data_IF_494369709237
#
_entry.id   IF_494369709237
#
_cell.length_a   1.000
_cell.length_b   1.000
_cell.length_c   1.000
_cell.angle_alpha   90.00
_cell.angle_beta   90.00
_cell.angle_gamma   90.00
#
_symmetry.space_group_name_H-M   'P 1'
#
loop_
_entity.id
_entity.type
_entity.pdbx_description
1 polymer ?
#
# COMPACT_ATOMS: atom_id res chain seq x y z
N UNK A 1 14.58 16.89 -0.29
CA UNK A 1 15.43 16.90 1.05
C UNK A 1 15.81 17.84 1.48
N UNK A 2 16.01 19.54 0.81
CA UNK A 2 16.17 20.23 0.97
C UNK A 2 15.35 20.61 2.70
N UNK A 3 13.79 20.21 2.64
CA UNK A 3 13.03 20.75 3.58
C UNK A 3 13.80 20.10 5.36
N UNK A 4 14.31 18.95 4.76
CA UNK A 4 14.59 18.03 6.22
C UNK A 4 15.89 18.51 6.64
N UNK A 5 16.63 18.87 5.63
CA UNK A 5 17.81 19.83 6.25
C UNK A 5 17.56 21.37 6.67
N UNK A 6 16.96 22.13 6.45
CA UNK A 6 16.59 23.50 7.13
C UNK A 6 15.38 22.93 8.17
N UNK A 7 15.01 22.14 8.62
CA UNK A 7 14.32 21.83 9.60
C UNK A 7 15.50 21.08 10.84
N UNK A 8 16.40 20.44 10.48
CA UNK A 8 17.80 20.04 11.70
C UNK A 8 17.73 21.06 11.85
N UNK A 9 18.55 21.73 10.92
CA UNK A 9 19.26 23.04 11.50
C UNK A 9 18.14 24.08 12.40
N UNK A 10 17.10 24.44 12.53
CA UNK A 10 16.02 24.79 13.36
C UNK A 10 16.40 24.36 14.95
N UNK A 11 16.11 22.46 14.79
CA UNK A 11 16.23 22.12 15.90
C UNK A 11 17.75 21.94 16.65
N UNK A 12 18.29 22.01 15.55
CA UNK A 12 20.49 22.06 16.18
C UNK A 12 20.42 23.72 16.77
N UNK A 13 19.84 24.67 16.48
CA UNK A 13 19.70 25.92 17.27
C UNK A 13 18.65 26.41 18.22
N UNK A 14 17.83 25.36 18.36
CA UNK A 14 17.04 25.26 19.63
C UNK A 14 15.80 26.46 18.87
N UNK A 15 15.48 26.56 18.02
CA UNK A 15 14.59 27.04 17.41
C UNK A 15 13.29 26.36 17.55
N UNK A 16 13.39 25.32 16.90
CA UNK A 16 12.37 24.12 16.95
C UNK A 16 12.09 23.38 18.22
N UNK A 17 11.38 22.44 19.06
CA UNK A 17 11.31 21.46 20.25
C UNK A 17 11.45 20.17 19.84
N UNK A 18 10.66 19.97 18.56
CA UNK A 18 10.44 18.77 18.17
C UNK A 18 10.14 18.45 16.82
N UNK A 19 11.07 17.63 16.20
CA UNK A 19 10.81 17.55 14.35
C UNK A 19 10.55 15.84 14.81
N UNK A 20 9.66 15.88 13.73
CA UNK A 20 8.80 14.62 12.87
C UNK A 20 9.06 14.45 11.60
N UNK A 21 9.61 13.45 10.94
CA UNK A 21 9.65 13.58 9.52
C UNK A 21 9.69 12.03 9.11
N UNK A 22 8.95 12.48 7.94
CA UNK A 22 8.37 10.94 7.17
C UNK A 22 7.12 11.65 6.19
N UNK A 23 6.19 10.56 6.06
CA UNK A 23 6.65 8.77 5.57
C UNK A 23 7.52 7.87 4.68
N UNK A 24 7.55 9.27 3.55
CA UNK A 24 8.59 8.67 1.70
C UNK A 24 9.64 9.29 2.05
N UNK A 25 10.34 9.78 2.56
CA UNK A 25 11.81 11.06 2.34
C UNK A 25 12.82 10.00 1.56
N UNK A 26 13.47 8.59 1.97
CA UNK A 26 14.06 8.08 1.43
C UNK A 26 13.53 6.36 1.12
N UNK A 27 14.49 6.27 -0.09
CA UNK A 27 13.80 4.74 0.16
C UNK A 27 14.72 3.41 1.34
N UNK A 28 15.68 3.97 1.55
CA UNK A 28 16.82 3.32 2.08
C UNK A 28 17.10 4.58 3.34
N UNK A 29 17.42 3.23 4.36
CA UNK A 29 18.09 4.38 5.80
C UNK A 29 19.27 5.26 5.34
N UNK A 30 20.44 4.76 4.29
CA UNK A 30 21.60 5.08 4.11
C UNK A 30 21.41 6.26 2.88
N UNK A 31 20.83 6.53 2.18
CA UNK A 31 20.13 7.68 0.66
C UNK A 31 20.43 9.29 1.88
N UNK A 32 21.50 9.87 0.93
CA UNK A 32 21.70 11.12 1.32
C UNK A 32 22.37 11.13 2.50
N UNK A 33 23.35 10.34 2.84
CA UNK A 33 24.37 10.01 4.09
C UNK A 33 23.88 9.96 5.41
N UNK A 34 22.99 8.84 5.27
CA UNK A 34 22.10 8.46 6.25
C UNK A 34 20.93 9.91 7.25
N UNK A 35 20.23 11.01 6.44
CA UNK A 35 19.77 11.97 7.05
C UNK A 35 19.23 11.54 7.83
N UNK A 36 17.81 10.65 7.90
CA UNK A 36 17.10 10.03 8.62
C UNK A 36 17.49 9.70 9.86
N UNK A 37 18.36 9.05 10.15
CA UNK A 37 19.36 8.81 11.12
C UNK A 37 19.73 9.83 12.11
N UNK A 38 19.89 10.83 11.78
CA UNK A 38 20.11 12.13 12.68
C UNK A 38 19.62 12.42 13.95
N UNK A 39 20.28 12.28 15.19
CA UNK A 39 19.55 12.25 16.57
C UNK A 39 18.66 13.56 16.68
N UNK A 40 18.73 13.84 15.84
CA UNK A 40 17.95 15.89 16.17
C UNK A 40 16.10 15.78 15.58
N UNK A 41 16.18 13.84 15.16
CA UNK A 41 14.71 13.93 14.62
C UNK A 41 14.11 12.63 15.67
N UNK A 42 13.18 13.17 16.47
CA UNK A 42 12.44 12.55 17.35
C UNK A 42 11.79 11.76 16.88
N UNK A 43 10.71 12.19 15.84
CA UNK A 43 10.46 10.61 15.29
C UNK A 43 10.17 10.56 13.58
N UNK A 44 10.00 9.20 13.28
CA UNK A 44 10.73 9.24 12.21
C UNK A 44 9.62 8.20 11.59
N UNK A 45 8.50 8.53 10.95
CA UNK A 45 7.23 8.22 10.15
C UNK A 45 7.59 7.34 9.31
N UNK A 46 7.15 5.91 9.29
CA UNK A 46 6.94 4.98 8.09
C UNK A 46 5.74 4.60 7.36
N UNK A 47 5.21 4.23 6.57
CA UNK A 47 3.79 4.06 6.24
C UNK A 47 3.05 2.94 6.35
N UNK A 48 4.19 1.50 7.00
CA UNK A 48 3.83 0.10 7.23
C UNK A 48 4.58 -0.27 7.92
N UNK A 49 3.76 -1.94 8.71
CA UNK A 49 4.74 -2.64 9.41
C UNK A 49 5.83 -3.28 8.48
N UNK A 50 5.93 -3.73 7.57
CA UNK A 50 6.94 -3.90 6.77
C UNK A 50 8.21 -2.84 5.97
N UNK A 51 7.67 -1.80 5.86
CA UNK A 51 8.53 -0.64 5.74
C UNK A 51 9.38 -0.08 7.44
N UNK A 52 8.88 -0.14 8.15
CA UNK A 52 9.28 -0.56 9.64
C UNK A 52 10.55 -1.33 9.27
N UNK A 53 10.04 -2.85 9.49
CA UNK A 53 11.28 -3.70 9.47
C UNK A 53 12.33 -3.59 8.66
N UNK A 54 11.85 -3.38 7.27
CA UNK A 54 12.68 -2.82 6.26
C UNK A 54 13.70 -1.93 7.15
N UNK A 55 13.22 -0.76 7.21
CA UNK A 55 14.21 0.35 8.06
C UNK A 55 15.27 -0.94 9.15
N UNK A 56 14.71 -1.21 10.09
CA UNK A 56 15.40 -1.76 10.99
C UNK A 56 16.16 -2.63 11.29
N UNK A 57 16.06 -3.82 9.80
CA UNK A 57 17.10 -4.34 9.51
C UNK A 57 18.47 -3.91 8.98
N UNK A 58 18.59 -2.40 9.10
CA UNK A 58 19.61 -1.61 8.35
C UNK A 58 20.55 -2.01 9.97
N UNK A 59 20.07 -2.13 11.34
CA UNK A 59 20.73 -2.21 12.56
C UNK A 59 21.13 -1.23 13.27
N UNK A 60 20.57 0.26 12.54
CA UNK A 60 21.05 1.60 13.09
C UNK A 60 19.69 1.74 14.68
N UNK A 61 20.42 1.75 16.21
CA UNK A 61 19.53 1.77 17.30
C UNK A 61 18.94 3.08 17.26
N UNK A 62 19.59 4.35 16.97
CA UNK A 62 19.09 5.33 16.74
C UNK A 62 17.72 5.65 16.42
N UNK A 63 17.89 5.25 15.02
CA UNK A 63 16.30 4.92 14.14
C UNK A 63 15.58 4.26 14.40
N UNK A 64 16.24 3.43 14.81
CA UNK A 64 15.09 1.56 15.41
C UNK A 64 14.20 2.38 16.52
N UNK A 65 14.80 3.48 17.49
CA UNK A 65 14.06 4.09 18.63
C UNK A 65 12.66 5.07 18.50
N UNK A 66 13.14 5.50 17.35
CA UNK A 66 12.58 6.56 16.67
C UNK A 66 11.13 6.43 15.61
N UNK A 67 11.12 5.10 15.27
CA UNK A 67 10.26 4.60 13.98
C UNK A 67 9.16 4.69 14.37
N UNK A 68 7.74 5.07 13.78
CA UNK A 68 6.26 5.11 14.24
C UNK A 68 6.05 4.47 13.27
N UNK A 69 4.90 3.60 12.75
CA UNK A 69 4.00 3.44 11.90
C UNK A 69 2.75 4.55 11.42
N UNK A 70 2.59 5.20 9.95
CA UNK A 70 1.49 5.93 10.01
C UNK A 70 1.30 6.02 8.82
N UNK A 71 0.09 4.81 8.59
CA UNK A 71 -0.76 4.99 7.61
C UNK A 71 -1.18 6.17 6.93
N UNK A 72 -1.47 6.20 5.47
CA UNK A 72 -2.11 7.80 4.99
C UNK A 72 -3.88 6.68 5.04
N UNK A 73 -4.65 7.40 5.42
CA UNK A 73 -6.02 7.25 5.03
C UNK A 73 -6.50 7.67 3.91
N UNK A 74 -8.00 6.95 3.59
CA UNK A 74 -8.46 7.93 2.34
C UNK A 74 -10.04 8.17 2.73
N UNK A 75 -10.67 9.01 2.05
CA UNK A 75 -12.14 9.58 1.79
C UNK A 75 -13.44 8.23 1.25
N UNK A 76 -14.74 7.91 2.15
CA UNK A 76 -15.09 6.82 1.68
C UNK A 76 -15.56 7.55 0.54
N UNK A 77 -16.57 6.54 -0.38
CA UNK A 77 -17.47 7.01 -1.03
C UNK A 77 -18.57 7.19 -0.76
N UNK A 78 -19.51 8.98 -0.74
CA UNK A 78 -20.76 8.89 -0.14
C UNK A 78 -21.95 7.70 -0.79
N UNK A 79 -22.01 7.16 -1.52
CA UNK A 79 -22.42 6.28 -2.22
C UNK A 79 -21.49 5.00 -2.80
N UNK A 80 -22.04 3.46 -2.28
CA UNK A 80 -21.78 2.68 -3.19
C UNK A 80 -22.66 2.64 -4.34
N UNK A 81 -22.40 2.02 -5.42
CA UNK A 81 -23.17 1.74 -6.44
C UNK A 81 -23.93 0.31 -6.34
N UNK A 82 -25.06 0.45 -6.25
CA UNK A 82 -26.03 -0.73 -5.85
C UNK A 82 -26.09 -2.17 -7.48
N UNK A 83 -25.33 -0.77 -8.60
CA UNK A 83 -25.41 -2.72 -9.35
C UNK A 83 -23.98 -2.18 -9.83
N UNK A 84 -22.92 -4.05 -9.57
CA UNK A 84 -21.91 -3.71 -10.23
C UNK A 84 -21.62 -4.73 -11.44
N UNK A 85 -21.21 -4.28 -12.53
CA UNK A 85 -21.28 -4.94 -13.66
C UNK A 85 -20.38 -6.09 -13.62
N UNK A 86 -20.37 -7.05 -14.07
CA UNK A 86 -19.43 -8.86 -12.94
C UNK A 86 -18.41 -8.30 -14.38
N UNK A 87 -17.36 -7.24 -13.71
CA UNK A 87 -16.14 -7.29 -14.39
C UNK A 87 -15.38 -7.51 -13.57
N UNK A 88 -13.90 -7.83 -14.19
CA UNK A 88 -12.73 -7.75 -13.22
C UNK A 88 -11.63 -6.46 -13.68
N UNK A 89 -11.84 -6.01 -12.74
CA UNK A 89 -10.64 -4.75 -12.94
C UNK A 89 -9.17 -5.17 -12.35
N UNK A 90 -8.13 -5.21 -13.49
CA UNK A 90 -6.74 -5.56 -13.59
C UNK A 90 -5.94 -4.08 -13.13
N UNK A 91 -5.04 -4.06 -11.76
CA UNK A 91 -4.70 -2.65 -11.50
C UNK A 91 -3.33 -3.39 -11.68
N UNK A 92 -2.28 -2.76 -12.81
CA UNK A 92 -1.04 -2.87 -13.09
C UNK A 92 -0.11 -2.15 -12.69
N UNK A 93 0.83 -2.93 -11.85
CA UNK A 93 2.19 -2.00 -11.26
C UNK A 93 3.46 -2.43 -11.64
N UNK A 94 3.19 -3.58 -12.50
CA UNK A 94 4.61 -4.23 -12.31
C UNK A 94 4.83 -3.79 -14.11
N UNK A 95 6.03 -4.26 -14.51
CA UNK A 95 6.63 -4.19 -16.08
C UNK A 95 6.87 -5.66 -16.21
N UNK A 96 6.91 -6.49 -15.27
CA UNK A 96 6.86 -8.04 -15.86
C UNK A 96 5.23 -8.38 -16.31
N UNK A 97 5.68 -8.77 -17.88
CA UNK A 97 4.42 -9.28 -18.32
C UNK A 97 3.90 -10.77 -18.45
N UNK A 98 4.52 -11.32 -18.12
CA UNK A 98 4.22 -13.38 -17.69
C UNK A 98 3.16 -13.29 -17.22
N UNK A 99 3.30 -12.85 -15.79
CA UNK A 99 2.03 -12.93 -14.87
C UNK A 99 1.07 -12.64 -15.18
N UNK A 100 1.20 -11.73 -15.86
CA UNK A 100 0.09 -10.38 -16.51
C UNK A 100 -1.05 -11.28 -17.28
N UNK A 101 -0.10 -11.56 -18.58
CA UNK A 101 -0.55 -12.08 -19.71
C UNK A 101 -1.16 -13.56 -19.18
N UNK A 102 -0.35 -14.71 -18.05
CA UNK A 102 -1.22 -15.60 -17.81
C UNK A 102 -2.64 -15.54 -17.21
N UNK A 103 -2.82 -14.54 -16.36
CA UNK A 103 -3.82 -13.97 -15.46
C UNK A 103 -5.18 -13.22 -16.63
N UNK A 104 -4.43 -12.56 -17.34
CA UNK A 104 -5.58 -12.12 -18.54
C UNK A 104 -6.24 -13.24 -19.42
N UNK A 105 -4.83 -14.28 -20.11
CA UNK A 105 -5.83 -15.57 -20.45
C UNK A 105 -6.71 -16.55 -19.58
N UNK A 106 -6.05 -16.08 -18.65
CA UNK A 106 -7.16 -16.71 -17.70
C UNK A 106 -8.51 -16.49 -17.49
N UNK A 107 -8.55 -15.13 -17.15
CA UNK A 107 -9.68 -14.57 -17.22
C UNK A 107 -10.75 -14.73 -18.70
N UNK A 108 -9.81 -14.73 -19.51
CA UNK A 108 -10.58 -14.71 -21.18
C UNK A 108 -10.90 -16.02 -21.21
N UNK A 109 -10.30 -16.98 -20.42
CA UNK A 109 -10.81 -18.43 -20.64
C UNK A 109 -12.15 -18.33 -20.08
N UNK A 110 -12.35 -18.29 -18.72
CA UNK A 110 -13.68 -18.42 -17.80
C UNK A 110 -14.42 -17.20 -18.21
N UNK A 111 -14.37 -16.24 -19.44
CA UNK A 111 -15.86 -15.23 -19.79
C UNK A 111 -15.89 -14.61 -19.13
N UNK A 112 -14.65 -13.61 -18.17
CA UNK A 112 -14.51 -12.65 -17.16
C UNK A 112 -14.11 -11.33 -18.27
N UNK A 113 -15.11 -10.42 -18.44
CA UNK A 113 -14.69 -9.21 -18.72
C UNK A 113 -13.96 -8.24 -17.88
N UNK A 114 -12.66 -7.64 -18.73
CA UNK A 114 -11.75 -7.26 -18.15
C UNK A 114 -11.10 -5.80 -18.36
N UNK A 115 -11.09 -4.75 -17.25
CA UNK A 115 -10.61 -3.55 -17.62
C UNK A 115 -9.30 -3.55 -17.15
N UNK A 116 -8.28 -2.87 -17.54
CA UNK A 116 -6.94 -2.97 -17.15
C UNK A 116 -6.98 -1.50 -17.09
N UNK A 117 -6.12 -1.32 -15.57
CA UNK A 117 -5.29 0.48 -15.46
C UNK A 117 -4.06 -0.14 -15.11
N UNK A 118 -3.30 0.73 -16.11
CA UNK A 118 -2.20 0.43 -15.97
C UNK A 118 -1.42 1.83 -14.97
N UNK A 119 -0.81 1.40 -13.85
CA UNK A 119 -0.16 2.68 -12.88
C UNK A 119 0.60 3.85 -13.77
N UNK A 120 0.55 4.91 -13.79
CA UNK A 120 1.15 6.50 -13.56
C UNK A 120 0.69 6.58 -15.48
N UNK A 121 -0.54 5.99 -15.84
CA UNK A 121 -0.86 5.76 -17.36
C UNK A 121 -2.22 6.05 -17.25
N UNK A 122 -3.62 6.02 -15.64
CA UNK A 122 -4.82 6.69 -15.82
C UNK A 122 -4.66 7.90 -15.22
N UNK A 123 -6.22 8.83 -15.25
CA UNK A 123 -6.64 9.30 -14.22
C UNK A 123 -7.19 9.27 -13.05
N UNK A 124 -6.82 9.54 -11.92
CA UNK A 124 -7.91 9.28 -10.73
C UNK A 124 -9.26 8.89 -10.78
N UNK A 125 -10.26 9.88 -11.30
CA UNK A 125 -11.77 9.98 -12.06
C UNK A 125 -12.09 8.22 -12.67
N UNK A 126 -10.86 8.18 -13.50
CA UNK A 126 -10.99 6.87 -14.31
C UNK A 126 -10.60 5.91 -13.34
N UNK A 127 -10.18 5.64 -12.44
CA UNK A 127 -9.90 4.46 -12.14
C UNK A 127 -10.65 4.16 -10.87
N UNK A 128 -11.66 5.63 -10.00
CA UNK A 128 -13.18 5.31 -9.54
C UNK A 128 -14.41 5.15 -10.36
N UNK A 129 -13.96 5.48 -11.30
CA UNK A 129 -15.41 4.72 -12.11
C UNK A 129 -14.85 3.50 -12.52
N UNK A 130 -13.99 2.73 -12.62
CA UNK A 130 -13.96 1.53 -12.91
C UNK A 130 -14.35 0.65 -11.49
N UNK A 131 -13.92 1.37 -10.21
CA UNK A 131 -14.20 0.72 -9.05
C UNK A 131 -15.56 0.48 -8.27
N UNK A 132 -16.51 1.54 -8.99
CA UNK A 132 -17.92 1.65 -8.99
C UNK A 132 -18.66 0.88 -9.72
N UNK A 133 -18.16 0.46 -10.81
CA UNK A 133 -18.37 -0.91 -11.61
C UNK A 133 -18.12 -2.24 -11.32
N UNK A 134 -16.51 -2.21 -11.07
CA UNK A 134 -15.98 -4.11 -10.45
C UNK A 134 -16.61 -4.38 -10.05
N UNK A 135 -16.49 -5.81 -9.98
CA UNK A 135 -16.87 -6.34 -8.89
C UNK A 135 -15.93 -7.37 -7.78
N UNK A 136 -14.76 -6.92 -8.29
CA UNK A 136 -13.66 -7.42 -7.72
C UNK A 136 -12.27 -6.57 -8.74
N UNK A 137 -11.19 -7.05 -7.73
CA UNK A 137 -9.94 -6.44 -8.31
C UNK A 137 -8.72 -7.08 -8.38
N UNK A 138 -8.19 -7.15 -9.51
CA UNK A 138 -6.89 -8.10 -9.37
C UNK A 138 -5.66 -7.46 -9.42
N UNK A 139 -4.70 -7.02 -8.34
CA UNK A 139 -3.80 -6.23 -8.18
C UNK A 139 -2.62 -6.72 -8.29
N UNK A 140 -1.96 -5.78 -9.20
CA UNK A 140 -0.37 -6.38 -9.11
C UNK A 140 0.18 -5.24 -8.55
N UNK A 141 1.54 -5.87 -7.85
CA UNK A 141 2.58 -4.95 -7.50
C UNK A 141 3.85 -5.57 -6.98
N UNK A 142 4.62 -5.15 -7.02
CA UNK A 142 6.09 -6.33 -6.58
C UNK A 142 6.57 -5.76 -5.44
N UNK A 143 6.24 -4.55 -4.85
CA UNK A 143 6.12 -3.74 -3.54
C UNK A 143 5.15 -2.86 -3.51
N UNK A 144 4.71 -2.60 -2.73
CA UNK A 144 4.16 -1.59 -1.94
C UNK A 144 3.64 -1.11 -0.68
N UNK A 145 4.49 0.11 -0.02
CA UNK A 145 4.44 0.71 1.30
C UNK A 145 3.21 1.57 1.84
N UNK A 146 2.22 2.31 0.79
CA UNK A 146 1.25 2.70 1.25
C UNK A 146 0.28 2.49 0.92
N UNK A 147 -0.15 1.45 0.09
CA UNK A 147 -1.42 0.74 -0.18
C UNK A 147 -2.39 1.51 -0.35
N UNK A 148 -2.45 3.30 -1.02
CA UNK A 148 -3.53 4.10 -1.12
C UNK A 148 -4.21 3.60 -1.99
N UNK A 149 -4.02 2.80 -3.21
CA UNK A 149 -4.55 2.48 -4.45
C UNK A 149 -5.66 1.13 -3.38
N UNK A 150 -5.04 0.25 -2.72
CA UNK A 150 -6.16 -0.69 -2.49
C UNK A 150 -6.79 -0.11 -1.64
N UNK A 151 -6.40 0.41 -0.42
CA UNK A 151 -7.67 1.30 0.22
C UNK A 151 -8.99 2.20 -0.33
N UNK A 152 -8.36 1.93 -1.48
CA UNK A 152 -9.31 3.66 -2.19
C UNK A 152 -10.61 2.28 -3.10
N UNK A 153 -10.06 0.92 -3.29
CA UNK A 153 -10.62 0.11 -3.61
C UNK A 153 -11.42 -0.78 -2.37
N UNK A 154 -10.80 -0.80 -1.13
CA UNK A 154 -11.27 -1.66 -0.28
C UNK A 154 -12.65 -0.47 -0.05
N UNK A 155 -12.51 0.80 0.11
CA UNK A 155 -13.57 2.07 0.56
C UNK A 155 -14.77 2.09 -0.56
N UNK A 156 -14.41 1.72 -1.90
CA UNK A 156 -15.56 0.79 -2.24
C UNK A 156 -16.21 -0.03 -2.77
N UNK A 157 -15.65 -0.97 -1.78
CA UNK A 157 -16.03 -2.52 -1.28
C UNK A 157 -15.27 -3.11 -2.13
N UNK A 158 -14.45 -3.08 -2.71
CA UNK A 158 -14.51 -3.89 -4.04
C UNK A 158 -12.62 -4.90 -3.58
N UNK A 159 -13.62 -6.45 -3.39
CA UNK A 159 -12.61 -7.17 -2.77
C UNK A 159 -11.33 -7.45 -3.38
N UNK A 160 -10.16 -8.08 -3.21
CA UNK A 160 -8.75 -8.12 -3.97
C UNK A 160 -8.40 -9.12 -3.72
N UNK A 161 -7.87 -9.98 -5.15
CA UNK A 161 -6.42 -10.91 -5.64
C UNK A 161 -5.56 -9.74 -5.49
N UNK A 162 -4.61 -10.03 -4.70
CA UNK A 162 -3.44 -9.32 -4.63
C UNK A 162 -2.08 -10.42 -5.06
N UNK A 163 -1.39 -10.23 -6.49
CA UNK A 163 -0.22 -10.89 -6.86
C UNK A 163 1.33 -10.49 -5.49
N UNK A 164 1.57 -11.69 -4.97
CA UNK A 164 3.10 -11.45 -4.25
C UNK A 164 3.79 -12.52 -4.70
N UNK A 165 4.83 -12.12 -4.75
CA UNK A 165 5.90 -13.09 -5.34
C UNK A 165 6.68 -13.28 -3.70
N UNK A 166 6.29 -13.54 -2.54
CA UNK A 166 7.00 -13.52 -1.32
C UNK A 166 8.74 -12.61 -1.28
N UNK A 167 8.99 -12.49 -2.30
CA UNK A 167 10.48 -11.80 -2.31
C UNK A 167 10.34 -10.56 -2.94
N UNK A 168 11.08 -9.70 -2.82
CA UNK A 168 11.76 -8.74 -3.86
C UNK A 168 12.90 -7.97 -3.70
N UNK A 169 14.18 -8.13 -4.34
CA UNK A 169 15.82 -7.72 -3.78
C UNK A 169 15.76 -6.04 -4.57
N UNK A 170 15.87 -5.35 -3.74
CA UNK A 170 16.56 -4.33 -4.10
C UNK A 170 18.07 -3.94 -4.88
N UNK A 171 17.84 -3.90 -6.41
CA UNK A 171 19.05 -4.07 -7.13
C UNK A 171 20.30 -3.90 -6.46
N UNK A 172 19.98 -2.35 -6.52
CA UNK A 172 20.74 -1.39 -6.28
C UNK A 172 21.89 -1.32 -4.39
N UNK A 173 20.77 -2.04 -3.64
CA UNK A 173 21.57 -2.28 -2.30
C UNK A 173 21.81 -3.72 -1.78
N UNK A 174 20.95 -4.97 -2.70
CA UNK A 174 21.42 -6.47 -2.44
C UNK A 174 21.23 -6.61 -1.25
N UNK A 175 19.79 -5.74 -0.92
CA UNK A 175 18.84 -6.38 -0.21
C UNK A 175 17.53 -7.30 -0.19
N UNK A 176 17.59 -8.26 0.21
CA UNK A 176 15.93 -8.70 -0.14
C UNK A 176 15.11 -8.70 0.97
N UNK A 177 13.98 -8.29 0.79
CA UNK A 177 12.69 -8.14 1.67
C UNK A 177 11.89 -9.90 1.18
N UNK A 178 11.06 -10.10 2.57
CA UNK A 178 10.16 -11.22 2.18
C UNK A 178 9.25 -11.18 2.64
N UNK A 179 7.79 -11.36 2.43
CA UNK A 179 6.44 -11.45 2.97
C UNK A 179 5.29 -10.84 2.12
N UNK A 180 4.51 -10.47 2.65
CA UNK A 180 3.13 -10.04 1.79
C UNK A 180 3.92 -8.03 1.77
N UNK A 181 4.40 -8.26 1.08
CA UNK A 181 5.12 -6.69 0.56
C UNK A 181 4.24 -6.02 -0.12
N UNK A 182 3.34 -7.00 -1.57
CA UNK A 182 2.89 -5.91 -2.28
C UNK A 182 1.34 -5.31 -1.33
N UNK A 183 0.89 -5.92 -0.77
CA UNK A 183 -0.92 -5.01 -0.08
C UNK A 183 -0.25 -4.65 1.27
N UNK A 184 0.36 -4.14 1.77
CA UNK A 184 0.70 -4.20 3.14
C UNK A 184 -0.29 -3.91 4.75
N UNK A 185 -1.84 -3.65 3.93
CA UNK A 185 -2.97 -3.52 4.63
C UNK A 185 -4.03 -4.67 4.31
N UNK A 186 -3.49 -5.85 4.01
CA UNK A 186 -4.46 -6.90 3.01
C UNK A 186 -4.76 -7.56 4.45
N UNK A 187 -6.40 -8.00 4.72
CA UNK A 187 -6.77 -8.75 5.53
C UNK A 187 -7.58 -9.84 5.25
N UNK A 188 -7.99 -10.80 5.65
CA UNK A 188 -9.34 -11.62 5.24
C UNK A 188 -10.81 -11.14 4.60
N UNK A 189 -10.97 -9.73 5.56
CA UNK A 189 -12.19 -9.05 4.84
C UNK A 189 -12.02 -8.17 3.64
N UNK A 190 -10.33 -8.06 3.40
CA UNK A 190 -10.53 -7.17 2.07
C UNK A 190 -10.35 -8.45 0.80
N UNK A 191 -9.70 -9.25 1.20
CA UNK A 191 -9.41 -10.20 -0.08
C UNK A 191 -8.16 -11.75 -0.14
N UNK A 192 -7.22 -11.92 -0.96
CA UNK A 192 -6.61 -12.58 -0.83
C UNK A 192 -5.50 -12.74 -1.44
N UNK A 193 -3.94 -13.06 -1.24
CA UNK A 193 -2.97 -13.24 -1.74
C UNK A 193 -3.15 -14.35 -2.78
N UNK A 194 -1.90 -14.35 -4.02
CA UNK A 194 -2.18 -15.29 -5.15
C UNK A 194 -0.58 -15.04 -5.24
N UNK A 195 -0.04 -16.47 -6.17
CA UNK A 195 0.87 -16.45 -6.90
C UNK A 195 0.86 -17.19 -7.64
N UNK A 196 1.61 -17.18 -8.93
CA UNK A 196 1.60 -16.99 -10.30
C UNK A 196 0.89 -19.04 -10.57
N UNK A 197 1.49 -19.47 -9.36
CA UNK A 197 1.06 -21.16 -9.73
C UNK A 197 -0.91 -21.58 -9.12
N UNK A 198 -1.11 -20.31 -8.28
CA UNK A 198 -2.43 -21.06 -7.46
C UNK A 198 -3.61 -19.82 -8.15
N UNK A 199 -3.33 -18.69 -8.65
CA UNK A 199 -4.14 -17.82 -9.55
C UNK A 199 -5.90 -18.76 -9.81
N UNK A 200 -5.84 -20.10 -10.27
CA UNK A 200 -6.82 -20.52 -10.33
C UNK A 200 -7.54 -21.31 -8.98
N UNK A 201 -7.40 -21.49 -8.02
CA UNK A 201 -7.61 -21.51 -6.94
C UNK A 201 -8.05 -20.42 -5.77
N UNK A 202 -7.11 -19.56 -6.44
CA UNK A 202 -7.88 -18.25 -5.45
C UNK A 202 -8.84 -17.38 -6.38
N UNK A 203 -8.71 -17.45 -7.55
CA UNK A 203 -9.75 -16.42 -7.65
C UNK A 203 -11.29 -17.43 -8.05
N UNK A 204 -11.16 -18.77 -7.95
CA UNK A 204 -12.44 -20.06 -7.69
C UNK A 204 -12.49 -19.31 -6.54
N UNK A 205 -11.82 -19.50 -5.12
CA UNK A 205 -12.56 -19.22 -3.95
C UNK A 205 -12.89 -17.67 -3.97
N UNK A 206 -12.43 -16.69 -4.47
CA UNK A 206 -12.77 -14.96 -4.25
C UNK A 206 -13.84 -14.63 -5.04
N UNK A 207 -14.45 -15.55 -6.09
CA UNK A 207 -15.67 -15.61 -6.86
C UNK A 207 -16.48 -15.79 -6.11
N UNK A 208 -16.38 -17.50 -5.70
CA UNK A 208 -17.26 -17.84 -4.88
C UNK A 208 -17.62 -17.53 -3.34
N UNK A 209 -16.93 -16.26 -2.69
CA UNK A 209 -16.90 -16.14 -1.46
C UNK A 209 -17.23 -14.66 -1.70
N UNK A 210 -17.58 -13.94 -2.89
CA UNK A 210 -17.61 -12.19 -2.98
C UNK A 210 -18.57 -11.64 -1.80
N UNK A 211 -19.28 -12.11 -1.69
CA UNK A 211 -20.35 -11.91 -0.77
C UNK A 211 -19.70 -11.73 0.88
N UNK A 212 -18.93 -12.59 1.45
CA UNK A 212 -18.31 -12.85 2.56
C UNK A 212 -17.57 -11.48 3.08
N UNK A 213 -16.65 -11.23 1.54
CA UNK A 213 -15.96 -10.06 1.90
C UNK A 213 -16.61 -8.53 2.39
N UNK A 214 -15.75 -7.98 3.09
CA UNK A 214 -16.37 -6.62 3.81
C UNK A 214 -15.54 -5.56 3.28
N UNK A 215 -14.24 -5.51 2.34
CA UNK A 215 -13.11 -4.58 2.65
C UNK A 215 -13.61 -3.01 3.00
N UNK A 216 -14.88 -2.29 3.06
CA UNK A 216 -15.33 -0.89 3.05
C UNK A 216 -15.66 -1.00 4.71
N UNK A 217 -16.20 -2.28 5.41
CA UNK A 217 -16.00 -2.23 6.87
C UNK A 217 -14.75 -1.65 7.41
N UNK A 218 -13.59 -2.61 6.99
CA UNK A 218 -12.03 -2.52 7.28
C UNK A 218 -11.83 -1.09 6.86
N UNK A 219 -12.09 -0.61 6.18
CA UNK A 219 -11.65 0.92 6.11
C UNK A 219 -12.04 1.87 6.98
N UNK A 220 -13.88 1.72 6.96
CA UNK A 220 -14.64 2.56 7.92
C UNK A 220 -13.70 2.53 8.88
N UNK A 221 -13.41 1.44 9.67
CA UNK A 221 -12.82 1.50 10.74
C UNK A 221 -11.22 1.84 11.44
N UNK A 222 -10.57 1.55 10.37
CA UNK A 222 -9.37 1.61 10.39
C UNK A 222 -8.67 2.60 9.59
N UNK A 223 -8.80 3.13 8.31
CA UNK A 223 -8.24 3.59 7.28
C UNK A 223 -9.01 5.13 6.99
N UNK A 224 -9.89 5.39 7.19
CA UNK A 224 -10.70 7.00 7.01
C UNK A 224 -9.61 8.36 7.14
N UNK A 225 -9.69 8.67 6.94
CA UNK A 225 -8.81 10.34 6.59
C UNK A 225 -8.78 10.72 8.34
N UNK A 226 -10.08 10.92 9.12
CA UNK A 226 -10.26 11.02 10.27
C UNK A 226 -9.22 10.26 11.40
N UNK A 227 -9.42 9.14 10.79
CA UNK A 227 -8.74 8.04 11.99
C UNK A 227 -7.52 8.16 11.79
N UNK A 228 -6.78 7.95 10.54
CA UNK A 228 -5.24 8.04 10.02
C UNK A 228 -4.92 9.53 10.87
N UNK A 229 -5.60 10.66 10.65
CA UNK A 229 -5.46 12.35 11.32
C UNK A 229 -5.34 12.42 12.44
N UNK A 230 -6.16 11.65 13.39
CA UNK A 230 -6.14 11.15 14.84
C UNK A 230 -4.95 10.03 15.39
N UNK A 231 -4.65 8.98 14.48
CA UNK A 231 -3.62 8.46 15.04
C UNK A 231 -2.34 9.17 14.54
N UNK A 232 -1.90 10.14 13.73
CA UNK A 232 -1.25 11.12 13.58
C UNK A 232 -1.18 12.19 14.60
N UNK A 233 -2.10 12.52 15.20
CA UNK A 233 -1.99 13.04 16.43
C UNK A 233 -1.57 13.12 17.52
N UNK A 234 -2.18 11.48 17.89
CA UNK A 234 -1.28 10.66 18.94
C UNK A 234 0.20 10.57 18.67
N UNK A 235 0.51 10.77 17.65
CA UNK A 235 1.91 10.11 17.98
C UNK A 235 2.89 11.84 18.15
N UNK A 236 2.17 12.71 17.76
CA UNK A 236 2.79 14.10 17.85
C UNK A 236 2.87 14.70 18.85
N UNK A 237 1.55 13.85 19.95
CA UNK A 237 1.38 14.97 21.47
C UNK A 237 1.94 14.01 22.36
N UNK A 238 2.30 12.81 22.23
CA UNK A 238 2.93 12.05 23.08
C UNK A 238 4.74 13.21 23.31
#
# INVERSE_FOLDING_TARGET
MSALKFALELKREGKIKKLIAGPTLVVTPDEHGGIIKDKNIDIYLVPSAWTKDFYASFGDEELNRKLQICPTGVSLPDKLSKKRDSFCLIYNKISDTEILENVTQYLKKVNIPVQMLTYGKYKKKNYFSSLKKASFMIYFSEIESQGIALLEAWAHDIPTLVWNNDRYTFAKIHKTVSGPISAPYLTDACGVFFKKNDIKEKFEYVIGNLNTFHPRLFVEHNFTNKICAQNFLDIITK
#
